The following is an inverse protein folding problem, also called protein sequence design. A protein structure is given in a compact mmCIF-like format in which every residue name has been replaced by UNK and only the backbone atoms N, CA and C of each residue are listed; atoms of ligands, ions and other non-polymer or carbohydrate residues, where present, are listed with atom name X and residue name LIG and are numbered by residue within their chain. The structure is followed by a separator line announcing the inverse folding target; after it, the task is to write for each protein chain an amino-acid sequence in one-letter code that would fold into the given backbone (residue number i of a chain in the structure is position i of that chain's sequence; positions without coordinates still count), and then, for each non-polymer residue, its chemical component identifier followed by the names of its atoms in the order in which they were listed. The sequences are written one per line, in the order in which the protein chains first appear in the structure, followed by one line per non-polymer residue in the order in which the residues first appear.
data_IF_484509161650
#
_entry.id   IF_484509161650
#
_cell.length_a   1.000
_cell.length_b   1.000
_cell.length_c   1.000
_cell.angle_alpha   90.00
_cell.angle_beta   90.00
_cell.angle_gamma   90.00
#
_symmetry.space_group_name_H-M   'P 1'
#
loop_
_entity.id
_entity.type
_entity.pdbx_description
1 polymer ?
#
# COMPACT_ATOMS: atom_id res chain seq x y z
N UNK A 1 16.02 -20.01 -17.17
CA UNK A 1 15.65 -20.50 -15.54
C UNK A 1 13.99 -19.71 -15.63
N UNK A 2 12.99 -20.60 -15.58
CA UNK A 2 11.74 -19.71 -15.00
C UNK A 2 11.98 -19.93 -13.79
N UNK A 3 11.79 -18.91 -13.06
CA UNK A 3 11.63 -18.91 -11.73
C UNK A 3 10.19 -19.21 -11.30
N UNK A 4 9.92 -20.10 -10.91
CA UNK A 4 8.64 -20.61 -10.38
C UNK A 4 8.11 -19.37 -9.26
N UNK A 5 7.42 -18.62 -9.90
CA UNK A 5 6.44 -17.82 -8.39
C UNK A 5 6.30 -18.75 -7.55
N UNK A 6 6.75 -18.78 -6.29
CA UNK A 6 6.22 -19.62 -5.34
C UNK A 6 4.92 -18.55 -4.91
N UNK A 7 3.87 -19.63 -4.65
CA UNK A 7 2.69 -19.02 -3.84
C UNK A 7 2.63 -18.50 -2.40
N UNK A 8 2.61 -17.78 -1.93
CA UNK A 8 3.40 -16.89 -1.23
C UNK A 8 1.83 -15.92 -0.47
N UNK A 9 1.11 -16.24 0.63
CA UNK A 9 0.38 -15.05 1.37
C UNK A 9 0.84 -13.42 1.44
N UNK A 10 -0.30 -13.12 0.63
CA UNK A 10 -0.35 -11.72 0.98
C UNK A 10 -1.13 -10.80 1.46
N UNK A 11 -0.63 -10.07 2.47
CA UNK A 11 -1.83 -9.35 2.68
C UNK A 11 -1.42 -7.85 2.20
N UNK A 12 -3.32 -7.41 2.27
CA UNK A 12 -3.26 -5.81 1.63
C UNK A 12 -4.37 -4.96 2.30
N UNK A 13 -3.92 -4.02 3.04
CA UNK A 13 -4.60 -3.45 3.59
C UNK A 13 -5.41 -1.97 2.87
N UNK A 14 -6.67 -2.08 2.99
CA UNK A 14 -7.89 -1.16 2.72
C UNK A 14 -8.04 -1.59 0.98
N UNK A 15 -8.73 -3.48 1.15
CA UNK A 15 -8.33 -3.46 -0.43
C UNK A 15 -10.06 -3.95 -0.76
N UNK A 16 -10.52 -2.85 0.02
CA UNK A 16 -12.33 -2.53 -0.38
C UNK A 16 -12.45 -1.98 -2.13
N UNK A 17 -11.26 -1.06 -2.56
CA UNK A 17 -11.65 -0.51 -3.62
C UNK A 17 -10.68 0.18 -4.19
N UNK A 18 -10.73 0.97 -5.17
CA UNK A 18 -9.49 1.33 -5.95
C UNK A 18 -8.23 0.39 -6.19
N UNK A 19 -7.41 1.68 -5.54
CA UNK A 19 -5.45 0.78 -5.64
C UNK A 19 -5.44 -0.12 -4.84
N UNK A 20 -6.11 -0.59 -3.36
CA UNK A 20 -6.21 -1.38 -2.71
C UNK A 20 -6.53 -2.98 -3.55
N UNK A 21 -7.92 -2.78 -3.75
CA UNK A 21 -8.60 -3.91 -4.40
C UNK A 21 -7.76 -4.52 -5.83
N UNK A 22 -7.40 -3.70 -6.86
CA UNK A 22 -6.52 -3.80 -7.96
C UNK A 22 -5.72 -4.57 -7.74
N UNK A 23 -3.99 -4.05 -6.69
CA UNK A 23 -3.18 -4.64 -5.74
C UNK A 23 -3.89 -6.04 -5.40
N UNK A 24 -5.05 -6.18 -4.67
CA UNK A 24 -5.57 -7.75 -4.26
C UNK A 24 -6.14 -8.54 -5.38
N UNK A 25 -6.38 -8.01 -6.21
CA UNK A 25 -6.54 -8.86 -7.72
C UNK A 25 -5.32 -9.86 -8.38
N UNK A 26 -4.78 -8.51 -8.69
CA UNK A 26 -3.27 -8.85 -9.21
C UNK A 26 -2.24 -9.84 -8.89
N UNK A 27 -2.29 -9.47 -7.24
CA UNK A 27 -1.41 -10.69 -6.72
C UNK A 27 -2.14 -11.92 -6.82
N UNK A 28 -3.39 -11.88 -6.31
CA UNK A 28 -4.32 -13.05 -6.43
C UNK A 28 -3.75 -13.77 -8.19
N UNK A 29 -3.93 -13.10 -9.41
CA UNK A 29 -3.90 -13.44 -10.16
C UNK A 29 -2.11 -14.13 -10.79
N UNK A 30 -1.24 -13.92 -9.64
CA UNK A 30 0.13 -14.65 -9.67
C UNK A 30 -0.15 -15.55 -8.85
N UNK A 31 -0.86 -16.02 -8.07
CA UNK A 31 -1.19 -17.69 -7.58
C UNK A 31 -1.09 -17.45 -6.07
N UNK A 32 -1.13 -15.68 -5.55
CA UNK A 32 -0.79 -15.39 -4.34
C UNK A 32 -2.15 -16.01 -3.33
N UNK A 33 -1.86 -16.20 -2.44
CA UNK A 33 -3.75 -16.40 -1.20
C UNK A 33 -3.64 -14.88 -0.97
N UNK A 34 -4.67 -13.99 -0.93
CA UNK A 34 -4.78 -13.07 -0.71
C UNK A 34 -5.95 -12.56 0.58
N UNK A 35 -4.86 -11.98 1.48
CA UNK A 35 -6.16 -11.64 2.51
C UNK A 35 -6.25 -9.91 2.61
N UNK A 36 -7.44 -9.49 2.03
CA UNK A 36 -7.97 -7.78 2.03
C UNK A 36 -8.49 -7.11 2.94
N UNK A 37 -8.20 -6.46 3.78
CA UNK A 37 -8.61 -5.52 4.66
C UNK A 37 -9.71 -4.68 4.30
N UNK A 38 -10.40 -4.35 5.67
CA UNK A 38 -11.71 -3.76 5.27
C UNK A 38 -11.62 -3.20 6.33
N UNK A 39 -12.65 -1.70 7.14
CA UNK A 39 -13.08 -0.85 8.14
C UNK A 39 -14.00 -2.04 8.68
N UNK A 40 -14.58 -2.24 8.04
CA UNK A 40 -16.21 -2.94 8.26
C UNK A 40 -16.57 -4.21 7.65
N UNK A 41 -17.58 -5.40 8.54
CA UNK A 41 -18.09 -6.52 7.86
C UNK A 41 -18.21 -6.19 6.77
N UNK A 42 -19.34 -5.36 6.02
CA UNK A 42 -19.70 -5.16 4.59
C UNK A 42 -18.56 -5.15 3.56
N UNK A 43 -16.94 -4.17 4.10
CA UNK A 43 -16.05 -3.93 3.40
C UNK A 43 -15.52 -5.22 2.92
N UNK A 44 -15.01 -6.22 4.05
CA UNK A 44 -14.15 -7.17 4.45
C UNK A 44 -14.96 -8.78 3.18
N UNK A 45 -16.38 -8.28 3.78
CA UNK A 45 -17.48 -9.29 2.31
C UNK A 45 -17.13 -9.74 1.15
N UNK A 46 -17.52 -7.87 0.51
CA UNK A 46 -17.02 -7.10 -0.85
C UNK A 46 -15.71 -7.48 -0.96
N UNK A 47 -14.88 -7.66 -0.34
CA UNK A 47 -13.24 -8.26 -0.82
C UNK A 47 -13.48 -9.31 -0.81
N UNK A 48 -13.68 -10.34 -0.08
CA UNK A 48 -14.24 -12.15 -0.74
C UNK A 48 -14.60 -12.38 -1.60
N UNK A 49 -15.70 -11.34 -1.83
CA UNK A 49 -16.93 -11.58 -3.54
C UNK A 49 -15.55 -10.92 -4.56
N UNK A 50 -15.37 -10.00 -4.40
CA UNK A 50 -14.53 -9.64 -5.67
C UNK A 50 -13.16 -10.78 -5.84
N UNK A 51 -12.78 -11.02 -4.93
CA UNK A 51 -11.62 -12.22 -5.05
C UNK A 51 -12.32 -13.67 -5.28
N UNK A 52 -13.31 -13.89 -5.16
CA UNK A 52 -14.01 -15.09 -5.54
C UNK A 52 -14.37 -14.79 -7.38
N UNK A 53 -15.12 -13.62 -7.33
CA UNK A 53 -15.47 -13.28 -8.53
C UNK A 53 -14.19 -12.99 -9.67
N UNK A 54 -12.93 -12.96 -9.39
CA UNK A 54 -11.78 -12.95 -10.35
C UNK A 54 -11.09 -14.17 -10.26
N UNK A 55 -11.67 -14.95 -9.56
CA UNK A 55 -10.65 -16.54 -9.55
C UNK A 55 -9.70 -16.45 -8.63
N UNK A 56 -9.54 -15.51 -7.61
CA UNK A 56 -8.43 -15.86 -6.64
C UNK A 56 -8.90 -16.25 -5.40
N UNK A 57 -8.15 -17.07 -5.03
CA UNK A 57 -7.44 -17.84 -3.44
C UNK A 57 -7.50 -16.33 -2.33
N UNK A 58 -8.80 -16.20 -1.34
CA UNK A 58 -8.41 -15.23 -0.54
C UNK A 58 -9.23 -14.94 -0.12
N UNK A 59 -9.27 -13.56 1.18
CA UNK A 59 -10.58 -13.62 1.89
C UNK A 59 -10.63 -12.09 2.57
N UNK A 60 -11.88 -11.18 2.61
CA UNK A 60 -11.63 -10.40 3.11
C UNK A 60 -11.47 -10.35 4.89
N UNK A 61 -10.57 -9.79 5.58
CA UNK A 61 -10.90 -9.25 7.04
C UNK A 61 -11.38 -7.76 7.50
N UNK A 62 -11.78 -7.46 8.61
CA UNK A 62 -12.39 -6.55 9.30
C UNK A 62 -10.72 -5.97 10.23
N UNK A 63 -9.95 -4.76 9.56
CA UNK A 63 -9.20 -4.03 10.37
C UNK A 63 -9.28 -2.58 10.40
N UNK A 64 -8.88 -1.85 11.71
CA UNK A 64 -8.91 -0.73 12.27
C UNK A 64 -7.21 -0.51 11.86
N UNK A 65 -6.22 -0.18 10.90
CA UNK A 65 -4.94 -0.38 11.00
C UNK A 65 -4.22 0.78 12.42
N UNK A 66 -5.38 1.68 12.52
CA UNK A 66 -5.02 2.45 14.13
C UNK A 66 -4.96 2.11 15.38
N UNK A 67 -5.46 0.97 15.27
CA UNK A 67 -6.30 -0.26 16.50
C UNK A 67 -4.98 -1.31 16.51
N UNK A 68 -3.83 -1.07 17.38
CA UNK A 68 -2.94 -1.55 17.72
C UNK A 68 -2.97 -3.01 17.81
N UNK A 69 -3.56 -3.31 18.65
CA UNK A 69 -4.20 -5.44 19.05
C UNK A 69 -5.13 -5.48 18.27
N UNK A 70 -5.88 -4.50 17.35
CA UNK A 70 -6.42 -5.63 15.95
C UNK A 70 -5.70 -5.77 15.23
N UNK A 71 -4.16 -5.18 14.93
CA UNK A 71 -3.01 -5.67 13.60
C UNK A 71 -2.46 -6.64 14.38
N UNK A 72 -2.73 -6.91 15.59
CA UNK A 72 -1.46 -8.01 16.54
C UNK A 72 -2.04 -9.05 16.34
N UNK A 73 -3.42 -9.08 16.56
CA UNK A 73 -4.12 -10.53 16.46
C UNK A 73 -4.53 -11.15 14.94
N UNK A 74 -4.48 -9.72 14.11
CA UNK A 74 -4.95 -10.28 12.73
C UNK A 74 -3.79 -11.24 12.04
N UNK A 75 -2.10 -10.24 12.51
CA UNK A 75 -1.03 -11.26 11.83
C UNK A 75 -0.82 -11.99 12.76
N UNK A 76 -1.33 -12.64 13.70
CA UNK A 76 -1.13 -13.71 14.56
C UNK A 76 -1.70 -14.92 13.95
N UNK A 77 -3.10 -14.36 13.39
CA UNK A 77 -4.13 -15.33 13.04
C UNK A 77 -3.78 -16.01 11.78
N UNK A 78 -3.35 -14.63 10.83
CA UNK A 78 -3.00 -15.50 9.31
C UNK A 78 -1.69 -16.66 9.92
N UNK A 79 -0.83 -16.18 10.67
CA UNK A 79 0.66 -17.03 10.81
C UNK A 79 0.06 -18.31 11.12
N UNK A 80 -1.21 -18.60 12.40
CA UNK A 80 -1.58 -19.66 12.45
C UNK A 80 -2.07 -20.58 11.34
N UNK A 81 -3.12 -19.95 10.70
CA UNK A 81 -3.55 -20.22 9.36
C UNK A 81 -2.68 -21.00 8.46
N UNK A 82 -1.78 -19.66 7.82
CA UNK A 82 -1.12 -20.25 6.71
C UNK A 82 0.48 -20.50 7.03
N UNK A 83 1.22 -20.18 8.32
CA UNK A 83 2.16 -19.78 8.60
C UNK A 83 3.27 -19.09 8.10
N UNK A 84 3.11 -18.24 7.23
CA UNK A 84 3.67 -17.33 7.00
C UNK A 84 3.10 -16.36 6.51
N UNK A 85 3.45 -15.05 6.31
CA UNK A 85 3.30 -14.00 5.41
C UNK A 85 4.39 -13.76 5.04
N UNK A 86 4.19 -13.69 3.51
CA UNK A 86 5.40 -13.72 2.44
C UNK A 86 5.43 -12.25 1.84
N UNK A 87 3.97 -11.45 1.62
CA UNK A 87 4.22 -10.03 0.72
C UNK A 87 3.20 -9.45 1.85
N UNK A 88 3.30 -8.38 2.35
CA UNK A 88 2.89 -7.11 3.09
C UNK A 88 2.62 -5.76 2.05
N UNK A 89 1.58 -5.36 2.01
CA UNK A 89 1.37 -4.00 1.01
C UNK A 89 0.50 -3.22 1.92
N UNK A 90 0.78 -2.27 2.29
CA UNK A 90 0.71 -1.20 3.06
C UNK A 90 0.22 -0.03 2.21
N UNK A 91 -0.97 -0.14 2.00
CA UNK A 91 -2.15 0.75 1.17
C UNK A 91 -3.16 1.37 1.71
N UNK A 92 -3.90 0.79 3.14
CA UNK A 92 -4.36 1.87 3.82
C UNK A 92 -4.30 2.97 4.06
N UNK A 93 -4.79 4.14 3.99
CA UNK A 93 -4.98 5.84 4.56
C UNK A 93 -6.09 6.25 4.05
N UNK A 94 -5.61 7.96 5.13
CA UNK A 94 -6.59 8.46 4.61
C UNK A 94 -6.13 10.01 4.69
N UNK A 95 -7.07 11.16 4.53
CA UNK A 95 -6.70 12.41 4.54
C UNK A 95 -7.71 13.50 5.25
N UNK A 96 -7.54 14.23 5.57
CA UNK A 96 -7.84 15.25 6.65
C UNK A 96 -7.32 16.19 6.39
N UNK A 97 -7.50 17.46 5.28
CA UNK A 97 -6.99 18.14 4.79
C UNK A 97 -7.09 19.77 5.26
N UNK A 98 -6.67 20.25 5.57
CA UNK A 98 -6.71 21.24 6.37
C UNK A 98 -5.17 22.68 5.93
N UNK A 99 -5.73 23.69 5.66
CA UNK A 99 -4.41 24.93 5.91
C UNK A 99 -3.46 24.64 7.10
N UNK A 100 -2.17 24.71 7.05
CA UNK A 100 -1.64 24.59 8.40
C UNK A 100 -1.63 25.46 9.38
N UNK A 101 -2.36 26.75 9.62
CA UNK A 101 -2.56 27.55 10.17
C UNK A 101 -3.79 27.27 10.89
N UNK A 102 -4.96 26.10 10.26
CA UNK A 102 -6.39 26.12 10.79
C UNK A 102 -6.47 24.61 10.94
N UNK A 103 -5.37 24.08 10.77
CA UNK A 103 -4.53 22.35 10.90
C UNK A 103 -5.21 21.76 12.39
N UNK A 104 -6.02 20.93 13.03
CA UNK A 104 -6.34 21.11 13.94
C UNK A 104 -5.59 19.52 14.80
N UNK A 105 -4.78 19.27 15.69
CA UNK A 105 -3.89 17.99 16.70
C UNK A 105 -4.54 16.96 16.09
N UNK A 106 -6.04 17.06 16.28
CA UNK A 106 -6.74 16.00 15.96
C UNK A 106 -6.74 15.25 14.49
N UNK A 107 -6.59 16.17 13.89
CA UNK A 107 -6.78 16.21 12.31
C UNK A 107 -5.13 15.40 11.73
N UNK A 108 -4.18 16.78 12.02
CA UNK A 108 -3.00 15.64 12.24
C UNK A 108 -2.15 14.28 12.73
N UNK A 109 -3.23 13.91 13.82
CA UNK A 109 -3.00 12.72 15.12
C UNK A 109 -3.31 11.75 14.16
N UNK A 110 -4.74 12.02 13.76
CA UNK A 110 -5.37 10.83 12.74
C UNK A 110 -4.86 10.46 11.80
N UNK A 111 -4.07 11.41 10.86
CA UNK A 111 -3.56 11.13 9.45
C UNK A 111 -1.94 10.15 9.91
N UNK A 112 -1.28 11.18 10.94
CA UNK A 112 -0.21 10.50 11.55
C UNK A 112 -0.09 8.61 12.02
N UNK A 113 -1.07 8.69 12.58
CA UNK A 113 -1.78 7.61 13.39
C UNK A 113 -2.17 6.64 12.56
N UNK A 114 -2.99 6.82 11.11
CA UNK A 114 -3.08 6.03 10.31
C UNK A 114 -2.31 5.49 8.86
N UNK A 115 -1.75 6.50 8.52
CA UNK A 115 -0.36 6.66 6.99
C UNK A 115 1.02 6.39 7.33
N UNK A 116 1.39 6.46 8.89
CA UNK A 116 2.77 6.07 9.20
C UNK A 116 2.98 4.90 10.55
N UNK A 117 2.36 5.54 11.46
CA UNK A 117 2.40 4.58 12.51
C UNK A 117 1.69 2.97 12.50
N UNK A 118 0.71 2.76 11.90
CA UNK A 118 -0.03 1.69 11.21
C UNK A 118 1.08 0.93 10.72
N UNK A 119 1.90 1.77 9.76
CA UNK A 119 2.74 0.91 8.61
C UNK A 119 3.55 0.52 9.50
N UNK A 120 4.44 1.44 10.13
CA UNK A 120 5.65 0.79 10.88
C UNK A 120 4.73 -0.44 11.70
N UNK A 121 3.73 -0.39 12.24
CA UNK A 121 3.42 -1.63 13.43
C UNK A 121 3.16 -3.02 12.43
N UNK A 122 2.40 -2.83 11.13
CA UNK A 122 2.02 -3.64 10.57
C UNK A 122 3.78 -4.53 9.50
N UNK A 123 4.95 -3.72 9.42
CA UNK A 123 6.05 -3.93 8.50
C UNK A 123 6.76 -4.69 10.02
N UNK A 124 7.01 -4.08 11.12
CA UNK A 124 7.44 -4.86 12.60
C UNK A 124 6.78 -6.03 12.88
N UNK A 125 5.54 -6.21 12.58
CA UNK A 125 4.94 -7.48 12.93
C UNK A 125 5.27 -8.20 12.13
N UNK A 126 5.65 -8.08 10.39
CA UNK A 126 5.77 -9.46 9.77
C UNK A 126 7.19 -9.46 9.44
N UNK A 127 7.83 -8.71 10.46
CA UNK A 127 9.10 -8.97 10.27
C UNK A 127 10.23 -10.13 10.38
N UNK A 128 9.97 -10.73 11.76
CA UNK A 128 10.10 -11.86 12.55
C UNK A 128 10.08 -13.36 11.39
N UNK A 129 8.57 -13.56 11.33
CA UNK A 129 8.23 -14.58 10.41
C UNK A 129 9.08 -14.79 8.87
N UNK A 130 9.28 -13.14 8.63
CA UNK A 130 9.98 -13.15 7.21
C UNK A 130 11.17 -13.03 7.48
N UNK A 131 11.97 -12.59 8.61
CA UNK A 131 13.34 -13.30 8.56
C UNK A 131 13.78 -15.03 8.75
N UNK A 132 12.73 -15.35 9.95
CA UNK A 132 12.89 -17.08 9.79
C UNK A 132 12.95 -18.08 8.22
N UNK A 133 11.60 -16.95 7.28
CA UNK A 133 11.89 -17.91 6.05
C UNK A 133 12.63 -16.65 5.02
N UNK A 134 13.79 -16.54 5.24
CA UNK A 134 14.60 -15.51 4.71
C UNK A 134 14.29 -15.23 3.27
N UNK A 135 13.00 -14.99 3.17
CA UNK A 135 12.38 -13.92 1.94
C UNK A 135 10.87 -13.36 2.91
N UNK A 136 11.19 -12.12 1.88
CA UNK A 136 9.56 -11.17 2.48
C UNK A 136 9.56 -9.74 1.51
N UNK A 137 8.44 -9.47 1.29
CA UNK A 137 8.17 -8.12 0.22
C UNK A 137 7.61 -7.42 1.19
N UNK A 138 7.95 -6.18 1.27
CA UNK A 138 6.71 -4.97 1.68
C UNK A 138 6.82 -3.94 1.44
N UNK A 139 5.61 -3.50 0.65
CA UNK A 139 5.91 -2.52 -0.50
C UNK A 139 4.57 -1.46 0.19
N UNK A 140 4.65 -0.26 0.67
CA UNK A 140 4.06 0.68 1.06
C UNK A 140 3.75 1.83 0.10
N UNK A 141 2.62 1.77 -0.09
CA UNK A 141 1.61 3.02 -1.22
C UNK A 141 1.87 4.11 -0.36
N UNK A 142 2.73 5.43 -0.95
CA UNK A 142 3.00 6.07 -0.40
C UNK A 142 2.17 7.39 -1.02
N UNK A 143 2.49 8.68 -1.67
CA UNK A 143 2.30 9.27 -3.03
C UNK A 143 3.23 10.64 -3.25
N UNK A 144 3.01 10.89 -4.32
CA UNK A 144 3.92 12.40 -4.69
C UNK A 144 3.33 13.15 -3.81
N UNK A 145 2.75 13.44 -3.43
CA UNK A 145 2.72 14.69 -2.24
C UNK A 145 3.99 14.75 -1.57
N UNK A 146 4.31 13.27 -0.85
CA UNK A 146 4.99 12.86 0.35
C UNK A 146 6.30 13.39 -0.03
N UNK A 147 6.64 13.80 -1.64
CA UNK A 147 7.74 14.09 -2.31
C UNK A 147 7.86 15.60 -2.84
N UNK A 148 6.41 16.20 -3.30
CA UNK A 148 6.33 17.25 -3.52
C UNK A 148 5.55 18.30 -2.91
N UNK A 149 5.15 18.12 -1.71
CA UNK A 149 4.03 18.72 -0.85
C UNK A 149 2.87 18.94 -1.62
N UNK A 150 1.93 19.55 -0.69
CA UNK A 150 0.65 19.60 -1.26
C UNK A 150 0.28 20.94 -0.72
N UNK A 151 -0.34 22.18 -0.63
CA UNK A 151 -1.04 22.99 0.08
C UNK A 151 -2.34 22.07 0.68
N UNK A 152 -2.07 22.53 2.17
CA UNK A 152 -3.81 22.09 2.88
C UNK A 152 -3.25 20.24 3.48
N UNK A 153 -1.99 19.82 2.75
CA UNK A 153 -1.87 18.28 3.44
C UNK A 153 -0.61 18.14 3.97
N UNK A 154 -0.19 19.23 4.94
CA UNK A 154 0.79 19.25 5.64
C UNK A 154 1.35 17.95 6.94
N UNK A 155 -0.20 17.19 7.49
CA UNK A 155 -0.08 16.02 7.61
C UNK A 155 0.26 14.77 6.84
N UNK A 156 -0.29 15.03 5.33
CA UNK A 156 -0.61 13.52 4.54
C UNK A 156 1.16 13.56 4.28
N UNK A 157 1.55 14.66 3.68
CA UNK A 157 2.97 14.96 3.07
C UNK A 157 3.96 14.44 4.23
N UNK A 158 4.24 14.63 5.36
CA UNK A 158 4.74 14.01 6.29
C UNK A 158 4.87 12.82 6.73
N UNK A 159 3.45 12.10 6.28
CA UNK A 159 3.54 10.58 7.13
C UNK A 159 3.87 10.10 5.37
N UNK A 160 3.39 10.60 4.53
CA UNK A 160 4.25 9.39 3.40
C UNK A 160 5.15 9.87 2.98
N UNK A 161 5.94 10.84 3.16
CA UNK A 161 8.06 11.21 3.04
C UNK A 161 8.29 10.20 4.49
N UNK A 162 7.45 10.61 5.48
CA UNK A 162 7.60 9.27 6.99
C UNK A 162 8.41 8.03 6.48
N UNK A 163 7.06 7.71 5.62
CA UNK A 163 6.71 5.91 5.19
C UNK A 163 7.79 5.94 4.42
N UNK A 164 8.90 6.97 3.20
CA UNK A 164 9.40 6.55 2.36
C UNK A 164 11.12 6.11 3.03
N UNK A 165 11.24 7.65 4.19
CA UNK A 165 12.44 7.26 4.99
C UNK A 165 12.67 6.27 5.87
N UNK A 166 11.49 5.59 6.37
CA UNK A 166 11.07 4.41 7.07
C UNK A 166 11.57 3.21 6.53
N UNK A 167 11.00 3.19 5.47
CA UNK A 167 11.25 1.75 4.06
C UNK A 167 12.46 1.94 4.14
N UNK A 168 13.62 2.79 3.79
CA UNK A 168 15.31 2.78 3.48
C UNK A 168 15.69 2.47 4.76
N UNK A 169 15.20 2.79 6.34
CA UNK A 169 15.94 2.07 6.90
C UNK A 169 15.58 0.56 7.58
N UNK A 170 14.69 0.30 6.98
CA UNK A 170 13.77 -1.29 7.53
C UNK A 170 14.76 -1.62 6.09
N UNK A 171 14.92 -1.66 5.08
CA UNK A 171 15.95 -2.29 4.07
C UNK A 171 17.19 -2.53 4.29
N UNK A 172 17.54 -1.66 5.13
CA UNK A 172 19.24 -1.59 5.71
C UNK A 172 19.12 -2.78 6.46
N UNK A 173 18.29 -2.87 7.53
CA UNK A 173 18.19 -3.76 8.73
C UNK A 173 17.90 -4.79 7.80
N UNK A 174 16.86 -5.39 7.06
CA UNK A 174 16.37 -6.77 6.90
C UNK A 174 16.91 -7.02 5.34
N UNK A 175 17.41 -6.90 4.48
CA UNK A 175 17.86 -7.30 3.31
C UNK A 175 18.79 -8.01 3.39
N UNK A 176 19.57 -8.50 3.96
CA UNK A 176 20.22 -9.42 4.42
C UNK A 176 20.08 -10.79 4.62
N UNK A 177 18.64 -10.73 4.69
CA UNK A 177 17.94 -12.06 4.79
C UNK A 177 16.83 -12.44 4.08
N UNK A 178 16.93 -11.80 2.57
CA UNK A 178 16.29 -11.96 1.53
C UNK A 178 14.93 -11.17 1.30
N UNK A 179 15.11 -9.83 2.06
CA UNK A 179 13.96 -8.97 2.21
C UNK A 179 14.05 -8.17 1.80
N UNK A 180 13.08 -7.57 0.89
CA UNK A 180 12.85 -5.91 0.54
C UNK A 180 11.93 -5.61 1.03
N UNK A 181 11.80 -3.80 1.13
CA UNK A 181 11.40 -3.23 1.35
C UNK A 181 11.23 -1.95 0.90
N UNK A 182 10.07 -1.73 -0.10
CA UNK A 182 10.11 -0.70 -1.14
C UNK A 182 8.73 0.34 -0.85
N UNK A 183 8.68 1.46 -1.20
CA UNK A 183 7.47 2.27 -1.70
C UNK A 183 7.37 2.46 -2.91
N UNK A 184 6.06 2.86 -3.15
CA UNK A 184 5.12 3.57 -4.51
C UNK A 184 4.77 4.68 -4.02
N UNK A 185 5.28 5.85 -5.18
CA UNK A 185 4.63 6.90 -5.15
C UNK A 185 3.76 7.11 -6.26
N UNK A 186 2.38 6.87 -6.35
CA UNK A 186 1.05 6.88 -6.64
C UNK A 186 1.40 8.75 -7.06
N UNK A 187 0.86 9.14 -8.38
CA UNK A 187 0.46 10.25 -8.85
C UNK A 187 -1.15 10.44 -8.82
N UNK A 188 -1.48 11.04 -9.61
CA UNK A 188 -3.26 11.45 -9.46
C UNK A 188 -3.80 10.13 -9.85
N UNK A 189 -4.53 9.24 -9.66
CA UNK A 189 -5.41 7.58 -9.98
C UNK A 189 -6.90 8.35 -10.01
N UNK A 190 -6.94 7.20 -11.24
CA UNK A 190 -9.02 7.37 -11.30
C UNK A 190 -8.85 6.35 -10.27
N UNK A 191 -9.90 6.86 -9.64
CA UNK A 191 -10.25 6.33 -7.87
C UNK A 191 -11.83 7.40 -7.94
N UNK A 192 -12.54 6.55 -7.18
CA UNK A 192 -13.74 7.29 -6.43
C UNK A 192 -13.35 8.79 -5.69
N UNK A 193 -12.24 8.78 -5.39
CA UNK A 193 -12.05 10.10 -4.82
C UNK A 193 -11.47 11.44 -5.99
N UNK A 194 -11.19 10.51 -7.37
CA UNK A 194 -11.05 11.76 -8.71
C UNK A 194 -12.21 12.32 -9.43
N UNK A 195 -13.57 10.94 -9.17
CA UNK A 195 -14.79 10.71 -10.03
C UNK A 195 -15.50 11.98 -8.86
N UNK A 196 -14.96 12.28 -8.35
CA UNK A 196 -16.03 13.63 -7.52
C UNK A 196 -15.40 14.99 -8.41
N UNK A 197 -14.11 15.38 -8.69
CA UNK A 197 -13.54 16.51 -9.37
C UNK A 197 -14.67 16.74 -10.63
N UNK A 198 -14.41 18.27 -10.65
CA UNK A 198 -14.81 18.29 -12.16
C UNK A 198 -14.10 18.27 -13.55
N UNK A 199 -15.28 18.03 -14.76
CA UNK A 199 -14.16 18.08 -15.86
C UNK A 199 -13.09 19.21 -15.84
N UNK A 200 -13.06 20.52 -15.20
CA UNK A 200 -12.02 21.77 -15.55
C UNK A 200 -11.28 21.31 -14.77
N UNK A 201 -11.37 20.48 -13.74
CA UNK A 201 -10.38 20.39 -12.22
C UNK A 201 -9.83 18.85 -13.07
N UNK A 202 -10.21 18.29 -13.42
CA UNK A 202 -9.56 16.92 -14.28
C UNK A 202 -8.70 17.17 -15.49
N UNK A 203 -9.66 18.04 -16.11
CA UNK A 203 -8.16 18.36 -17.33
C UNK A 203 -7.29 19.71 -16.90
N UNK A 204 -7.31 20.58 -15.64
CA UNK A 204 -5.96 21.22 -14.96
C UNK A 204 -5.20 20.29 -14.70
N UNK A 205 -5.81 19.16 -13.61
CA UNK A 205 -4.90 18.22 -13.07
C UNK A 205 -3.98 17.61 -14.47
N UNK A 206 -4.41 17.15 -15.58
CA UNK A 206 -4.25 16.23 -16.42
C UNK A 206 -3.19 16.72 -16.98
N UNK A 207 -2.80 18.28 -17.38
CA UNK A 207 -2.29 18.85 -17.89
C UNK A 207 -0.96 19.26 -17.26
N UNK A 208 -0.92 18.65 -15.93
CA UNK A 208 0.69 18.43 -15.53
C UNK A 208 1.24 17.78 -15.27
N UNK A 209 0.53 16.73 -15.75
CA UNK A 209 0.86 15.34 -16.06
C UNK A 209 1.50 14.82 -17.29
N UNK A 210 2.99 14.43 -17.24
CA UNK A 210 3.53 14.81 -19.08
C UNK A 210 2.95 13.50 -19.92
N UNK A 211 2.45 12.33 -19.27
CA UNK A 211 1.17 11.37 -19.66
C UNK A 211 0.03 11.60 -20.33
N UNK A 212 -0.19 13.18 -20.00
CA UNK A 212 -1.40 13.39 -20.18
C UNK A 212 -2.44 12.81 -20.02
N UNK A 213 -2.30 11.74 -19.05
CA UNK A 213 -4.11 10.67 -18.40
C UNK A 213 -3.78 10.70 -17.01
N UNK A 214 -4.59 10.77 -16.30
CA UNK A 214 -4.55 10.25 -14.80
C UNK A 214 -4.16 8.49 -14.83
N UNK A 215 -3.07 7.94 -13.74
CA UNK A 215 -3.21 7.03 -13.66
C UNK A 215 -4.49 5.95 -13.31
N UNK A 216 -4.52 4.62 -13.58
CA UNK A 216 -5.33 3.60 -13.35
C UNK A 216 -4.61 2.84 -11.77
N UNK A 217 -5.96 2.18 -11.14
CA UNK A 217 -5.48 1.25 -10.14
C UNK A 217 -4.29 0.40 -10.54
N UNK A 218 -4.89 0.12 -12.28
CA UNK A 218 -3.57 -1.17 -12.46
C UNK A 218 -2.62 -0.74 -12.60
N UNK A 219 -2.30 0.32 -13.08
CA UNK A 219 -0.73 1.13 -12.87
C UNK A 219 0.18 1.08 -11.62
N UNK A 220 -0.86 1.01 -10.81
CA UNK A 220 -0.30 1.04 -9.57
C UNK A 220 -0.01 -0.59 -9.07
N UNK A 221 -0.73 -1.56 -9.57
CA UNK A 221 -1.37 -2.70 -9.40
C UNK A 221 0.18 -3.59 -9.96
N UNK A 222 -0.13 -3.00 -11.10
CA UNK A 222 1.21 -3.45 -11.84
C UNK A 222 2.64 -3.63 -11.51
N UNK A 223 2.95 -2.41 -11.00
CA UNK A 223 4.16 -1.87 -10.06
C UNK A 223 4.25 -2.96 -8.53
N UNK A 224 2.98 -3.14 -7.74
CA UNK A 224 3.05 -3.88 -6.79
C UNK A 224 3.91 -5.74 -6.95
N UNK A 225 3.12 -5.89 -8.42
CA UNK A 225 3.24 -7.19 -8.64
C UNK A 225 4.78 -7.54 -9.37
N UNK A 226 5.42 -6.14 -9.98
CA UNK A 226 6.19 -6.34 -10.11
C UNK A 226 7.56 -6.12 -8.84
N UNK A 227 7.53 -5.32 -7.82
CA UNK A 227 8.13 -5.28 -6.72
C UNK A 227 7.91 -6.44 -5.94
N UNK A 228 6.85 -7.16 -5.81
CA UNK A 228 6.83 -8.62 -5.33
C UNK A 228 6.93 -9.74 -5.63
N UNK A 229 7.70 -9.71 -7.00
CA UNK A 229 8.00 -11.09 -8.17
C UNK A 229 10.32 -10.94 -7.28
N UNK A 230 10.11 -12.25 -7.95
CA UNK A 230 11.87 -12.09 -7.46
C UNK A 230 12.89 -11.63 -8.42
N UNK A 231 12.28 -10.96 -9.66
CA UNK A 231 12.53 -10.09 -10.68
C UNK A 231 13.10 -8.85 -9.76
N UNK A 232 12.51 -8.35 -8.75
CA UNK A 232 13.03 -7.47 -8.17
C UNK A 232 13.42 -7.87 -6.42
N UNK A 233 14.04 -8.80 -6.71
CA UNK A 233 14.61 -9.26 -5.53
C UNK A 233 16.49 -8.24 -5.00
N UNK A 234 16.80 -7.71 -5.95
CA UNK A 234 18.08 -6.26 -5.91
C UNK A 234 17.38 -5.40 -5.83
N UNK A 235 16.05 -4.89 -5.80
CA UNK A 235 15.43 -3.44 -5.46
C UNK A 235 14.49 -3.25 -4.18
N UNK A 236 15.55 -2.91 -2.92
CA UNK A 236 14.99 -2.49 -2.06
C UNK A 236 15.56 -0.84 -1.42
N UNK A 237 14.72 -0.73 -0.34
CA UNK A 237 14.96 0.86 0.12
C UNK A 237 14.41 1.96 -1.39
N UNK A 238 13.88 1.38 -2.49
CA UNK A 238 13.42 2.24 -3.77
C UNK A 238 11.96 2.65 -2.92
N UNK A 239 11.78 3.99 -3.72
CA UNK A 239 10.47 4.98 -3.66
C UNK A 239 10.48 4.88 -5.53
N UNK A 240 9.55 4.03 -5.94
CA UNK A 240 8.96 3.96 -7.51
C UNK A 240 8.03 4.97 -7.62
N UNK A 241 8.24 5.89 -8.39
CA UNK A 241 7.58 6.87 -8.76
C UNK A 241 6.61 6.19 -10.06
N UNK A 242 4.98 5.94 -10.05
CA UNK A 242 4.03 5.75 -10.47
C UNK A 242 3.30 6.59 -10.76
N UNK A 243 3.53 7.85 -11.57
CA UNK A 243 2.88 9.20 -11.82
C UNK A 243 2.85 9.87 -13.02
N UNK A 244 2.96 9.09 -14.06
CA UNK A 244 3.34 9.98 -15.14
C UNK A 244 4.03 11.15 -15.75
N UNK A 245 5.15 10.79 -14.82
CA UNK A 245 5.97 11.77 -14.69
C UNK A 245 6.12 13.20 -13.93
N UNK A 246 4.82 13.52 -13.70
CA UNK A 246 4.33 14.23 -12.73
C UNK A 246 5.67 14.95 -11.47
N UNK A 247 6.22 13.62 -11.03
CA UNK A 247 7.71 13.93 -10.04
C UNK A 247 8.35 12.89 -10.75
N UNK A 248 9.53 13.58 -10.99
CA UNK A 248 11.44 12.95 -11.25
C UNK A 248 11.99 13.51 -10.11
N UNK A 249 12.40 12.36 -9.43
CA UNK A 249 13.72 11.90 -8.79
C UNK A 249 14.84 11.02 -9.48
#
# INVERSE_FOLDING_TARGET
MTHSNQARVALVTGATRGIGRAIAVALGAQGHTVIGTATTEEGASAITAALASAGVNGEGRVLQVNDAAACEALLEDILAKHGSIGILVNNAGITRDNLAMRMKDEEWDAVIQTNLTAVFRLSRGVLRPMMKARWGRIINITSVVGQSGNPGQANYAAAKAGVAGMSRALAREVGSRGITVNAIAPGFIDTDMTKALSEDQIKSLTAQIPAQRLGTPDDIAASVVFLASEGASYITGETLSVNGGMVMS
#
